data_IF_980157680312
#
_entry.id   IF_980157680312
#
_cell.length_a   1.000
_cell.length_b   1.000
_cell.length_c   1.000
_cell.angle_alpha   90.00
_cell.angle_beta   90.00
_cell.angle_gamma   90.00
#
_symmetry.space_group_name_H-M   'P 1'
#
loop_
_entity.id
_entity.type
_entity.pdbx_description
1 polymer ?
#
# COMPACT_ATOMS: atom_id res chain seq x y z
N UNK A 1 25.60 -8.53 5.27
CA UNK A 1 25.51 -7.44 5.58
C UNK A 1 24.22 -6.72 4.66
N UNK A 2 23.45 -6.49 4.70
CA UNK A 2 22.84 -5.50 2.96
C UNK A 2 22.41 -4.33 3.90
N UNK A 3 23.01 -3.63 4.70
CA UNK A 3 22.51 -2.28 5.24
C UNK A 3 22.31 -1.30 4.41
N UNK A 4 22.80 -1.09 3.45
CA UNK A 4 22.91 -0.46 2.09
C UNK A 4 21.99 -0.83 0.94
N UNK A 5 21.06 -1.82 1.73
CA UNK A 5 20.08 -2.46 0.09
C UNK A 5 19.06 -1.06 0.55
N UNK A 6 18.50 -0.43 -1.13
CA UNK A 6 17.22 0.50 -0.56
C UNK A 6 15.99 -0.34 -0.82
N UNK A 7 15.23 0.31 -0.74
CA UNK A 7 13.20 -0.22 -0.74
C UNK A 7 13.09 -0.57 -2.40
N UNK A 8 14.19 0.15 -3.05
CA UNK A 8 14.04 0.00 -4.57
C UNK A 8 14.55 -1.11 -5.45
N UNK A 9 15.78 -1.84 -4.56
CA UNK A 9 15.71 -3.00 -4.86
C UNK A 9 15.61 -4.33 -4.34
N UNK A 10 14.33 -4.23 -3.59
CA UNK A 10 13.30 -5.30 -2.98
C UNK A 10 12.23 -5.16 -3.52
N UNK A 11 11.84 -3.82 -4.12
CA UNK A 11 10.76 -3.57 -4.99
C UNK A 11 10.43 -4.24 -6.22
N UNK A 12 8.92 -4.93 -6.36
CA UNK A 12 8.21 -5.66 -7.74
C UNK A 12 8.04 -4.40 -8.54
N UNK A 13 8.19 -3.77 -9.32
CA UNK A 13 7.96 -3.22 -10.12
C UNK A 13 6.21 -3.52 -10.61
N UNK A 14 6.31 -4.81 -11.07
CA UNK A 14 5.16 -4.99 -11.50
C UNK A 14 3.95 -5.66 -10.55
N UNK A 15 4.34 -5.42 -8.83
CA UNK A 15 3.23 -5.31 -8.06
C UNK A 15 2.94 -3.53 -7.60
N UNK A 16 2.14 -2.87 -8.49
CA UNK A 16 1.58 -2.01 -8.18
C UNK A 16 -0.01 -1.74 -8.01
N UNK A 17 -0.06 -2.16 -6.96
CA UNK A 17 -2.00 -2.32 -6.59
C UNK A 17 -2.27 -1.00 -6.18
N UNK A 18 -3.38 -0.48 -7.18
CA UNK A 18 -3.79 0.94 -6.99
C UNK A 18 -5.39 0.79 -7.71
N UNK A 19 -6.02 1.49 -6.79
CA UNK A 19 -7.05 2.01 -7.47
C UNK A 19 -7.89 3.45 -7.56
N UNK A 20 -8.83 3.42 -8.29
CA UNK A 20 -9.34 5.20 -8.24
C UNK A 20 -10.54 5.59 -6.99
N UNK A 21 -10.69 6.67 -7.03
CA UNK A 21 -11.83 7.31 -6.05
C UNK A 21 -12.75 6.80 -6.65
N UNK A 22 -13.11 6.70 -7.85
CA UNK A 22 -14.50 6.40 -8.41
C UNK A 22 -14.61 4.74 -8.45
N UNK A 23 -13.61 4.27 -8.31
CA UNK A 23 -14.01 2.66 -7.91
C UNK A 23 -14.86 2.41 -6.69
N UNK A 24 -15.02 0.79 -6.93
CA UNK A 24 -15.82 0.51 -5.62
C UNK A 24 -15.56 -0.25 -5.17
N UNK A 25 -15.56 -0.92 -3.41
CA UNK A 25 -15.11 -1.73 -2.20
C UNK A 25 -14.58 -2.89 -3.19
N UNK A 26 -15.39 -3.04 -3.74
CA UNK A 26 -15.38 -4.63 -4.52
C UNK A 26 -13.91 -4.43 -5.64
N UNK A 27 -13.75 -3.38 -6.06
CA UNK A 27 -12.68 -3.15 -6.82
C UNK A 27 -11.13 -3.25 -6.25
N UNK A 28 -11.48 -2.65 -4.91
CA UNK A 28 -10.70 -2.32 -3.75
C UNK A 28 -10.17 -4.41 -3.36
N UNK A 29 -10.64 -4.61 -2.95
CA UNK A 29 -10.82 -5.99 -2.97
C UNK A 29 -10.40 -7.14 -3.75
N UNK A 30 -10.65 -7.00 -5.01
CA UNK A 30 -9.52 -7.54 -6.25
C UNK A 30 -8.66 -7.16 -6.66
N UNK A 31 -8.00 -5.75 -6.69
CA UNK A 31 -6.70 -5.32 -6.57
C UNK A 31 -5.80 -6.07 -5.58
N UNK A 32 -6.01 -6.32 -4.50
CA UNK A 32 -5.57 -6.48 -3.05
C UNK A 32 -4.93 -8.56 -3.29
N UNK A 33 -6.14 -8.83 -3.57
CA UNK A 33 -6.55 -10.30 -4.21
C UNK A 33 -5.41 -10.91 -4.91
N UNK A 34 -5.26 -9.67 -6.09
CA UNK A 34 -4.59 -9.88 -7.24
C UNK A 34 -3.11 -9.41 -7.00
N UNK A 35 -2.83 -8.43 -6.46
CA UNK A 35 -1.20 -7.67 -5.92
C UNK A 35 -0.56 -8.83 -4.55
N UNK A 36 -1.12 -9.13 -3.96
CA UNK A 36 -1.00 -10.07 -2.74
C UNK A 36 -0.05 -8.94 -1.92
N UNK A 37 -0.62 -8.12 -1.77
CA UNK A 37 0.84 -6.73 -0.36
C UNK A 37 -0.32 -6.81 0.59
N UNK A 38 -1.33 -7.08 0.66
CA UNK A 38 -2.45 -6.39 1.67
C UNK A 38 -2.83 -5.52 1.90
N UNK A 39 -2.68 -4.92 0.76
CA UNK A 39 -3.17 -3.15 0.70
C UNK A 39 -2.79 -2.36 -0.97
N UNK A 40 -4.07 -1.92 -1.08
CA UNK A 40 -3.70 -0.87 -2.32
C UNK A 40 -3.77 0.44 -2.17
N UNK A 41 -3.32 0.81 -2.68
CA UNK A 41 -2.66 2.68 -3.04
C UNK A 41 -4.57 2.92 -3.63
N UNK A 42 -5.14 4.21 -3.55
CA UNK A 42 -5.91 4.86 -3.87
C UNK A 42 -5.61 6.16 -4.47
N UNK A 43 -5.71 6.06 -5.76
CA UNK A 43 -5.57 7.46 -7.14
C UNK A 43 -6.65 8.21 -7.34
N UNK A 44 -6.53 9.49 -7.07
CA UNK A 44 -7.01 10.55 -7.71
C UNK A 44 -6.61 11.03 -9.03
N UNK A 45 -6.58 10.66 -9.92
CA UNK A 45 -5.89 10.62 -11.38
C UNK A 45 -4.86 10.48 -10.97
N UNK A 46 -3.39 11.50 -11.39
CA UNK A 46 -1.82 10.94 -11.03
C UNK A 46 -1.83 11.04 -9.27
N UNK A 47 -2.59 11.04 -8.57
CA UNK A 47 -2.31 11.54 -7.32
C UNK A 47 -2.12 10.31 -6.26
N UNK A 48 -1.64 9.98 -5.25
CA UNK A 48 -1.72 9.51 -4.43
C UNK A 48 -2.62 9.74 -3.55
N UNK A 49 -3.86 9.26 -2.88
CA UNK A 49 -4.56 10.28 -1.73
C UNK A 49 -5.63 8.65 -0.77
N UNK A 50 -4.96 7.85 -0.74
CA UNK A 50 -4.78 7.17 0.46
C UNK A 50 -4.58 5.91 0.01
N UNK A 51 -4.72 4.65 1.44
CA UNK A 51 -4.39 3.31 0.99
C UNK A 51 -5.62 2.73 1.84
N UNK A 52 -5.48 2.09 1.44
CA UNK A 52 -7.01 0.75 1.98
C UNK A 52 -6.19 -0.86 2.22
N UNK A 53 -6.28 -0.92 3.55
CA UNK A 53 -5.51 -1.94 3.79
C UNK A 53 -6.43 -3.32 3.89
N UNK A 54 -6.42 -4.60 4.35
CA UNK A 54 -6.71 -5.67 4.72
C UNK A 54 -7.58 -5.50 5.68
N UNK A 55 -7.20 -4.40 6.81
CA UNK A 55 -7.84 -4.50 8.14
C UNK A 55 -8.99 -3.59 7.92
N UNK A 56 -8.78 -2.35 7.46
CA UNK A 56 -10.01 -1.58 6.71
C UNK A 56 -11.30 -2.16 5.88
N UNK A 57 -11.10 -3.38 5.20
CA UNK A 57 -11.71 -4.11 4.34
C UNK A 57 -12.62 -4.63 5.51
N UNK A 58 -12.12 -5.65 6.11
CA UNK A 58 -13.05 -6.36 7.46
C UNK A 58 -13.42 -5.13 8.10
N UNK A 59 -13.29 -3.79 8.38
CA UNK A 59 -13.84 -3.07 9.04
C UNK A 59 -14.98 -2.80 8.37
N UNK A 60 -14.83 -2.37 7.27
CA UNK A 60 -16.15 -1.97 6.30
C UNK A 60 -17.00 -2.80 5.96
N UNK A 61 -16.74 -4.04 5.57
CA UNK A 61 -17.48 -5.39 5.66
C UNK A 61 -18.66 -5.29 6.90
N UNK A 62 -18.24 -5.48 7.94
CA UNK A 62 -18.74 -5.77 9.33
C UNK A 62 -19.52 -4.23 9.37
N UNK A 63 -19.39 -3.21 8.97
CA UNK A 63 -20.36 -1.90 9.35
C UNK A 63 -21.22 -1.97 8.46
N UNK A 64 -21.67 -2.25 7.35
CA UNK A 64 -22.29 -2.29 6.11
C UNK A 64 -23.15 -3.08 5.43
N UNK A 65 -24.24 -2.87 4.93
CA UNK A 65 -25.54 -3.69 4.04
C UNK A 65 -25.17 -4.64 3.16
N UNK A 66 -24.52 -3.26 2.34
CA UNK A 66 -24.22 -3.47 0.66
C UNK A 66 -22.91 -3.03 0.95
N UNK A 67 -22.09 -3.30 1.42
CA UNK A 67 -20.04 -2.72 1.13
C UNK A 67 -19.86 -2.89 -0.29
N UNK A 68 -20.02 -4.03 -0.90
CA UNK A 68 -19.18 -4.07 -2.12
C UNK A 68 -19.41 -2.75 -3.06
N UNK A 69 -20.06 -2.31 -3.15
CA UNK A 69 -20.45 -1.15 -4.13
C UNK A 69 -20.56 0.21 -3.72
N UNK A 70 -20.19 0.03 -1.80
CA UNK A 70 -19.83 1.35 -1.55
C UNK A 70 -18.64 2.14 -2.88
N UNK A 71 -18.61 3.38 -3.09
CA UNK A 71 -17.50 3.93 -3.76
C UNK A 71 -16.58 4.38 -3.10
N UNK A 72 -15.25 4.05 -3.08
CA UNK A 72 -14.15 4.28 -2.35
C UNK A 72 -13.78 5.92 -2.29
N UNK A 73 -14.65 7.14 -2.90
CA UNK A 73 -14.52 8.40 -2.41
C UNK A 73 -15.43 8.46 -1.30
N UNK A 74 -16.62 7.48 -0.76
CA UNK A 74 -17.18 7.44 0.23
C UNK A 74 -16.44 7.03 1.34
N UNK A 75 -15.38 6.70 1.19
CA UNK A 75 -14.78 5.93 2.66
C UNK A 75 -14.00 7.17 3.57
N UNK A 76 -13.89 6.90 4.78
CA UNK A 76 -12.79 7.58 5.59
C UNK A 76 -11.14 7.02 5.29
N UNK A 77 -10.26 8.09 4.56
CA UNK A 77 -9.25 7.77 4.23
C UNK A 77 -8.06 8.13 5.43
N UNK A 78 -7.57 7.28 5.18
CA UNK A 78 -6.20 7.30 6.43
C UNK A 78 -4.96 8.30 5.29
N UNK A 79 -4.09 8.75 5.97
CA UNK A 79 -2.89 9.73 5.18
C UNK A 79 -1.89 8.80 5.29
N UNK A 80 -1.03 8.32 3.85
CA UNK A 80 -0.89 7.28 3.42
C UNK A 80 0.63 7.67 3.68
N UNK A 81 1.40 6.57 4.02
CA UNK A 81 3.08 6.88 4.81
C UNK A 81 3.53 6.48 3.17
N UNK A 82 4.42 7.36 2.82
CA UNK A 82 5.44 7.58 1.80
C UNK A 82 6.41 7.80 1.75
N UNK A 83 7.48 6.59 1.28
CA UNK A 83 8.71 6.95 1.23
C UNK A 83 9.47 6.99 -0.22
N UNK A 84 10.37 7.11 -0.42
CA UNK A 84 11.01 7.79 -1.35
C UNK A 84 11.82 6.25 -1.90
N UNK A 85 12.23 5.86 -3.18
CA UNK A 85 12.28 4.40 -3.59
C UNK A 85 14.24 4.25 -3.13
N UNK A 86 14.95 5.58 -3.29
CA UNK A 86 16.33 5.19 -2.62
C UNK A 86 15.81 5.32 -0.60
N UNK A 87 15.09 5.24 0.05
CA UNK A 87 15.33 4.81 1.60
C UNK A 87 15.43 3.69 2.06
N UNK A 88 16.68 3.37 2.83
CA UNK A 88 16.97 2.17 2.60
C UNK A 88 16.07 1.40 3.66
N UNK A 89 16.41 -0.09 2.99
CA UNK A 89 15.72 -1.15 3.59
C UNK A 89 15.52 -1.17 5.06
N UNK A 90 16.51 -1.06 5.72
CA UNK A 90 16.61 -1.12 6.77
C UNK A 90 15.81 -0.29 8.27
N UNK A 91 15.58 1.18 7.57
CA UNK A 91 15.40 2.34 7.78
C UNK A 91 13.42 1.86 7.07
N UNK A 92 13.47 1.61 6.38
CA UNK A 92 11.65 1.13 6.03
C UNK A 92 11.47 0.45 7.10
N UNK A 93 12.21 -0.89 6.94
CA UNK A 93 11.48 -2.06 8.59
C UNK A 93 11.51 -1.41 9.59
N UNK A 94 12.48 -0.38 10.19
CA UNK A 94 12.13 0.32 11.45
C UNK A 94 10.81 1.41 11.58
N UNK A 95 10.66 2.05 10.14
CA UNK A 95 9.50 2.75 10.22
C UNK A 95 7.96 1.82 10.37
N UNK A 96 7.93 0.70 9.48
CA UNK A 96 6.89 -0.21 9.94
C UNK A 96 6.78 -0.40 11.53
N UNK A 97 8.23 -0.97 11.66
CA UNK A 97 8.08 -1.45 12.80
C UNK A 97 7.56 -0.22 14.37
N UNK A 98 7.84 1.17 13.94
CA UNK A 98 7.31 2.06 14.56
C UNK A 98 5.80 2.77 14.82
N UNK A 99 5.52 2.38 13.28
CA UNK A 99 3.92 2.94 13.03
C UNK A 99 2.83 1.60 13.04
N UNK A 100 3.75 0.08 13.16
CA UNK A 100 2.95 -0.59 13.10
C UNK A 100 1.89 -1.09 12.19
N UNK A 101 2.66 -0.89 11.24
CA UNK A 101 1.76 -0.95 9.40
C UNK A 101 3.22 -2.21 8.82
N UNK A 102 2.65 -2.67 8.16
CA UNK A 102 3.14 -3.84 7.28
C UNK A 102 3.35 -3.09 6.33
N UNK A 103 2.91 -2.16 5.03
CA UNK A 103 3.57 -1.50 3.91
C UNK A 103 3.55 -0.19 3.86
N UNK A 104 4.73 0.44 2.63
CA UNK A 104 5.06 0.84 2.72
C UNK A 104 4.86 1.75 1.26
N UNK A 105 4.31 3.14 0.77
CA UNK A 105 4.14 3.68 -0.88
C UNK A 105 5.22 3.71 -1.02
N UNK A 106 6.10 3.45 -2.03
CA UNK A 106 6.84 3.87 -2.73
C UNK A 106 6.73 5.07 -3.48
N UNK A 107 7.65 6.15 -3.72
CA UNK A 107 7.74 7.06 -5.09
C UNK A 107 9.18 6.99 -5.66
N UNK A 108 8.64 7.50 -6.96
CA UNK A 108 10.19 7.80 -7.45
C UNK A 108 9.47 9.35 -8.23
N UNK A 109 10.45 10.39 -7.96
CA UNK A 109 9.83 11.62 -8.72
C UNK A 109 8.81 12.06 -8.19
N UNK A 110 8.05 11.92 -7.02
CA UNK A 110 6.78 12.11 -6.99
C UNK A 110 5.87 11.05 -7.78
N UNK A 111 6.28 10.29 -8.17
CA UNK A 111 5.51 8.91 -8.96
C UNK A 111 4.96 8.13 -8.03
N UNK A 112 3.59 7.35 -8.16
CA UNK A 112 4.01 6.11 -7.74
C UNK A 112 4.62 4.84 -7.98
N UNK A 113 4.99 4.49 -7.67
CA UNK A 113 6.30 3.56 -8.15
C UNK A 113 5.92 1.56 -7.77
N UNK A 114 5.16 2.21 -6.59
CA UNK A 114 4.93 0.71 -6.04
C UNK A 114 4.60 0.58 -4.58
N UNK A 115 4.32 -0.72 -4.20
CA UNK A 115 4.13 -0.89 -2.36
C UNK A 115 5.47 -1.74 -2.00
N UNK A 116 5.58 -1.67 -0.62
CA UNK A 116 6.88 -2.88 -0.06
C UNK A 116 6.01 -3.56 1.11
N UNK A 117 6.24 -4.67 1.18
CA UNK A 117 5.88 -4.66 2.09
C UNK A 117 7.08 -5.68 3.19
N UNK A 118 6.12 -5.71 4.28
CA UNK A 118 7.57 -6.21 5.68
C UNK A 118 8.26 -7.49 5.20
N UNK A 119 7.54 -8.22 4.77
CA UNK A 119 7.98 -9.93 4.07
C UNK A 119 8.71 -9.49 3.27
N UNK A 120 8.83 -8.35 2.28
CA UNK A 120 9.82 -8.37 0.98
C UNK A 120 11.19 -8.18 2.04
N UNK A 121 11.18 -7.36 2.53
CA UNK A 121 12.50 -6.85 3.22
C UNK A 121 12.74 -7.70 4.00
N UNK A 122 11.91 -8.85 5.34
CA UNK A 122 11.99 -9.73 5.92
C UNK A 122 13.32 -10.94 5.13
N UNK A 123 12.77 -11.09 4.00
CA UNK A 123 13.49 -12.21 2.96
C UNK A 123 14.45 -11.77 2.28
N UNK A 124 14.91 -10.47 2.06
CA UNK A 124 15.93 -9.88 1.68
C UNK A 124 17.36 -10.01 2.43
N UNK A 125 17.27 -10.46 3.72
CA UNK A 125 18.34 -10.84 4.74
C UNK A 125 18.68 -9.60 5.45
N UNK A 126 17.73 -8.39 5.81
CA UNK A 126 17.62 -7.75 6.70
C UNK A 126 17.67 -8.36 8.11
#
# INVERSE_FOLDING_TARGET
KKLTLTVDDILDNELRPMVSVNDTLKDAIDEISSKRLGATVIMNQKKIVGIITDGDIRRILSKHKDPLNLKISSLENKLPMIIDHEYLAFDALSLMNSKKISQLIVTKDGEYMGMVHIHQILKSGI
#
